data_IF_015461188275
#
_entry.id   IF_015461188275
#
_cell.length_a   1.000
_cell.length_b   1.000
_cell.length_c   1.000
_cell.angle_alpha   90.00
_cell.angle_beta   90.00
_cell.angle_gamma   90.00
#
_symmetry.space_group_name_H-M   'P 1'
#
loop_
_entity.id
_entity.type
_entity.pdbx_description
1 polymer ?
#
# COMPACT_ATOMS: atom_id res chain seq x y z
N UNK A 1 59.35 56.23 30.17
CA UNK A 1 57.76 56.01 29.69
C UNK A 1 57.69 55.23 28.40
N UNK A 2 58.29 53.94 28.66
CA UNK A 2 58.13 52.84 27.42
C UNK A 2 56.31 52.35 27.64
N UNK A 3 55.69 52.57 26.30
CA UNK A 3 54.80 52.15 26.22
C UNK A 3 55.00 51.04 25.29
N UNK A 4 54.93 49.79 26.05
CA UNK A 4 54.32 48.23 25.73
C UNK A 4 53.28 48.02 24.63
N UNK A 5 53.90 47.90 23.89
CA UNK A 5 53.14 47.12 22.27
C UNK A 5 52.83 45.82 22.90
N UNK A 6 51.46 45.59 23.00
CA UNK A 6 50.90 44.41 23.09
C UNK A 6 50.26 43.99 22.01
N UNK A 7 50.94 42.72 21.01
CA UNK A 7 50.41 42.56 20.00
C UNK A 7 49.64 41.39 20.41
N UNK A 8 48.24 41.43 20.15
CA UNK A 8 47.02 40.75 20.21
C UNK A 8 47.15 40.03 19.02
N UNK A 9 47.36 38.30 19.23
CA UNK A 9 47.48 37.54 18.30
C UNK A 9 46.12 36.98 18.17
N UNK A 10 45.32 37.32 17.31
CA UNK A 10 43.63 36.92 17.03
C UNK A 10 43.94 35.36 16.70
N UNK A 11 43.98 34.03 17.38
CA UNK A 11 43.87 33.16 16.93
C UNK A 11 42.22 32.55 16.00
N UNK A 12 42.43 32.77 15.29
CA UNK A 12 40.97 32.51 14.47
C UNK A 12 40.43 30.99 14.69
N UNK A 13 39.89 30.43 16.02
CA UNK A 13 39.33 29.06 16.37
C UNK A 13 38.68 28.29 15.17
N UNK A 14 38.98 28.17 14.33
CA UNK A 14 38.36 27.14 12.78
C UNK A 14 37.13 26.58 13.72
N UNK A 15 36.00 26.98 14.39
CA UNK A 15 35.00 26.15 14.41
C UNK A 15 35.21 24.70 13.75
N UNK A 16 34.92 23.52 14.28
CA UNK A 16 34.61 22.47 13.79
C UNK A 16 32.80 22.11 12.88
N UNK A 17 33.71 22.45 11.65
CA UNK A 17 31.95 22.51 10.36
C UNK A 17 31.24 21.31 11.75
N UNK A 18 29.96 21.66 12.35
CA UNK A 18 28.87 20.83 12.55
C UNK A 18 28.40 19.71 11.49
N UNK A 19 29.22 18.85 10.73
CA UNK A 19 28.75 18.06 9.81
C UNK A 19 27.31 17.25 10.31
N UNK A 20 26.07 17.85 9.87
CA UNK A 20 24.98 17.25 9.71
C UNK A 20 24.92 16.38 9.54
N UNK A 21 25.40 15.02 10.09
CA UNK A 21 24.96 13.98 9.73
C UNK A 21 23.63 13.33 9.67
N UNK A 22 23.81 13.33 8.07
CA UNK A 22 22.81 12.97 7.48
C UNK A 22 21.99 11.43 7.83
N UNK A 23 20.53 12.07 8.66
CA UNK A 23 20.35 10.29 9.69
C UNK A 23 19.87 9.78 8.38
N UNK A 24 20.17 8.47 8.37
CA UNK A 24 19.71 7.21 7.90
C UNK A 24 18.30 7.11 8.13
N UNK A 25 17.48 6.95 7.16
CA UNK A 25 15.81 6.11 7.44
C UNK A 25 15.49 5.21 6.81
N UNK A 26 15.29 4.30 8.07
CA UNK A 26 14.75 3.10 7.39
C UNK A 26 12.95 3.40 7.25
N UNK A 27 12.56 2.60 6.25
CA UNK A 27 10.72 3.20 6.20
C UNK A 27 10.78 1.37 6.16
N UNK A 28 9.31 1.28 6.75
CA UNK A 28 9.09 0.06 6.38
C UNK A 28 7.47 -0.36 5.30
N UNK A 29 7.92 -1.26 4.78
CA UNK A 29 6.57 -1.42 3.74
C UNK A 29 6.26 -2.94 4.04
N UNK A 30 5.19 -2.99 3.98
CA UNK A 30 4.39 -4.09 4.18
C UNK A 30 3.07 -4.93 2.81
N UNK A 31 3.24 -6.14 3.40
CA UNK A 31 2.23 -6.83 1.94
C UNK A 31 1.50 -8.15 2.64
N UNK A 32 0.50 -8.88 2.14
CA UNK A 32 -0.08 -9.83 2.55
C UNK A 32 0.39 -10.99 2.50
N UNK A 33 1.45 -10.70 1.00
CA UNK A 33 1.72 -11.98 -0.16
C UNK A 33 3.08 -12.09 0.22
N UNK A 34 3.52 -13.01 0.10
CA UNK A 34 5.19 -13.72 0.63
C UNK A 34 6.00 -12.74 -0.78
N UNK A 35 7.30 -13.63 -0.15
CA UNK A 35 8.41 -12.86 -1.20
C UNK A 35 8.50 -13.72 -2.43
N UNK A 36 8.86 -13.18 -3.61
CA UNK A 36 8.48 -13.34 -4.83
C UNK A 36 7.11 -13.23 -5.48
N UNK A 37 6.35 -12.48 -4.78
CA UNK A 37 4.78 -12.25 -5.33
C UNK A 37 5.02 -11.08 -6.01
N UNK A 38 4.78 -10.59 -7.37
CA UNK A 38 5.02 -9.60 -8.22
C UNK A 38 5.28 -8.23 -7.58
N UNK A 39 3.76 -8.06 -6.85
CA UNK A 39 3.27 -7.02 -6.34
C UNK A 39 4.35 -6.69 -4.66
N UNK A 40 5.09 -7.38 -4.33
CA UNK A 40 6.45 -7.44 -3.26
C UNK A 40 7.51 -7.40 -3.49
N UNK A 41 7.87 -8.07 -4.97
CA UNK A 41 8.78 -7.81 -5.33
C UNK A 41 8.95 -6.23 -5.79
N UNK A 42 7.77 -5.90 -6.77
CA UNK A 42 7.94 -4.48 -6.95
C UNK A 42 8.19 -3.28 -6.17
N UNK A 43 8.01 -3.51 -4.91
CA UNK A 43 8.14 -2.89 -3.30
C UNK A 43 9.66 -3.01 -2.77
N UNK A 44 10.32 -3.87 -3.66
CA UNK A 44 11.70 -4.66 -3.18
C UNK A 44 12.68 -3.98 -4.40
N UNK A 45 12.40 -3.95 -4.98
CA UNK A 45 13.02 -3.38 -6.47
C UNK A 45 13.33 -1.87 -6.12
N UNK A 46 11.94 -1.40 -5.81
CA UNK A 46 11.78 0.56 -5.45
C UNK A 46 12.60 0.37 -4.56
N UNK A 47 12.73 0.18 -3.37
CA UNK A 47 13.67 0.07 -1.94
C UNK A 47 15.07 -0.06 -2.99
N UNK A 48 15.91 -1.05 -3.58
CA UNK A 48 16.77 -0.78 -4.00
C UNK A 48 17.11 0.30 -4.59
N UNK A 49 16.42 0.65 -5.27
CA UNK A 49 16.58 1.87 -6.36
C UNK A 49 16.88 3.13 -5.37
N UNK A 50 15.65 3.21 -4.13
CA UNK A 50 15.48 4.63 -3.60
C UNK A 50 17.04 4.42 -2.80
N UNK A 51 17.36 3.34 -2.13
CA UNK A 51 18.66 2.99 -1.41
C UNK A 51 19.94 3.77 -2.29
N UNK A 52 20.37 3.27 -3.86
CA UNK A 52 21.01 4.08 -4.77
C UNK A 52 21.26 5.19 -4.97
N UNK A 53 19.61 5.69 -4.77
CA UNK A 53 19.39 6.94 -5.75
C UNK A 53 19.71 8.27 -4.43
N UNK A 54 19.75 7.88 -3.06
CA UNK A 54 19.79 8.48 -1.80
C UNK A 54 20.85 8.25 -0.96
N UNK A 55 22.33 7.47 -1.56
CA UNK A 55 22.91 7.08 -1.51
C UNK A 55 23.40 6.46 0.08
N UNK A 56 22.59 5.42 0.03
CA UNK A 56 22.15 4.85 1.28
C UNK A 56 21.22 5.14 2.81
N UNK A 57 20.75 6.68 2.28
CA UNK A 57 20.34 8.00 3.23
C UNK A 57 18.63 7.07 3.65
N UNK A 58 17.88 6.34 2.71
CA UNK A 58 17.04 6.02 2.85
C UNK A 58 16.42 4.71 2.00
N UNK A 59 16.60 3.61 2.67
CA UNK A 59 15.93 1.92 2.80
C UNK A 59 14.79 2.12 3.13
N UNK A 60 14.28 0.41 2.23
CA UNK A 60 13.38 -0.07 2.74
C UNK A 60 13.00 -1.32 3.36
N UNK A 61 12.72 -1.54 4.45
CA UNK A 61 12.63 -2.85 5.11
C UNK A 61 10.92 -3.70 4.49
N UNK A 62 11.48 -4.60 3.57
CA UNK A 62 9.78 -5.39 3.55
C UNK A 62 9.62 -6.17 4.61
N UNK A 63 8.39 -6.30 4.64
CA UNK A 63 7.18 -7.26 6.17
C UNK A 63 6.57 -7.51 4.84
N UNK A 64 6.32 -8.95 4.29
CA UNK A 64 5.74 -9.87 3.88
C UNK A 64 4.71 -10.72 4.50
N UNK A 65 4.17 -11.42 4.13
CA UNK A 65 3.21 -12.50 4.33
C UNK A 65 2.69 -12.10 5.68
N UNK A 66 1.72 -10.71 5.75
CA UNK A 66 1.15 -9.98 7.06
C UNK A 66 1.76 -10.15 8.42
N UNK A 67 3.52 -9.65 8.04
CA UNK A 67 4.21 -9.74 9.68
C UNK A 67 3.49 -8.21 9.98
N UNK A 68 2.69 -7.51 9.64
CA UNK A 68 2.59 -6.42 10.70
C UNK A 68 1.14 -6.34 10.48
N UNK A 69 0.29 -7.72 10.39
CA UNK A 69 -1.35 -7.96 10.35
C UNK A 69 -1.83 -7.73 8.78
N UNK A 70 -2.88 -7.91 8.73
CA UNK A 70 -3.58 -7.60 7.52
C UNK A 70 -3.47 -6.97 7.11
N UNK A 71 -4.87 -6.43 5.71
CA UNK A 71 -4.80 -4.96 5.05
C UNK A 71 -5.56 -4.11 5.75
N UNK A 72 -6.51 -4.49 6.67
CA UNK A 72 -7.11 -3.28 7.44
C UNK A 72 -6.04 -3.01 8.05
N UNK A 73 -5.44 -4.07 9.35
CA UNK A 73 -3.88 -3.22 10.25
C UNK A 73 -2.93 -2.11 9.41
N UNK A 74 -2.81 -2.53 8.40
CA UNK A 74 -2.02 -1.51 7.23
C UNK A 74 -2.57 -0.71 7.49
N UNK A 75 -3.33 -0.63 6.99
CA UNK A 75 -4.25 0.70 6.63
C UNK A 75 -3.93 1.74 7.70
N UNK A 76 -4.63 0.72 8.73
CA UNK A 76 -4.68 1.92 10.16
C UNK A 76 -3.04 2.32 10.32
N UNK A 77 -2.04 1.70 10.64
CA UNK A 77 -0.49 1.58 10.39
C UNK A 77 -0.30 3.04 9.64
N UNK A 78 -0.60 2.54 8.75
CA UNK A 78 -0.10 3.69 7.49
C UNK A 78 -1.00 5.26 7.94
N UNK A 79 -1.85 5.12 8.28
CA UNK A 79 -2.30 6.46 8.95
C UNK A 79 -1.57 7.36 10.02
N UNK A 80 -1.61 6.94 10.68
CA UNK A 80 -0.44 6.91 11.94
C UNK A 80 0.83 7.41 11.60
N UNK A 81 1.41 6.84 10.40
CA UNK A 81 2.54 6.78 10.01
C UNK A 81 3.27 5.92 10.77
N UNK A 82 3.00 4.68 11.54
CA UNK A 82 4.20 3.38 11.67
C UNK A 82 4.52 2.37 10.92
N UNK A 83 3.98 2.59 9.54
CA UNK A 83 4.14 1.62 8.26
C UNK A 83 4.28 2.89 7.39
N UNK A 84 5.50 3.13 6.65
CA UNK A 84 5.48 4.10 5.49
C UNK A 84 5.18 3.78 3.99
N UNK A 85 4.98 2.34 3.75
CA UNK A 85 4.62 2.01 2.92
C UNK A 85 3.76 0.34 2.94
N UNK A 86 2.56 0.83 2.64
CA UNK A 86 1.67 -0.40 2.55
C UNK A 86 0.95 -0.68 0.74
N UNK A 87 1.14 -2.31 0.94
CA UNK A 87 0.39 -2.26 -0.71
C UNK A 87 -1.32 -2.92 -0.27
N UNK A 88 -2.28 -2.16 -0.67
CA UNK A 88 -3.26 -2.60 -0.21
C UNK A 88 -4.39 -2.80 -1.34
N UNK A 89 -5.22 -4.10 -1.11
CA UNK A 89 -5.93 -4.46 -2.34
C UNK A 89 -7.22 -2.96 -2.28
N UNK A 90 -7.66 -2.83 -3.66
CA UNK A 90 -8.78 -2.38 -3.90
C UNK A 90 -10.16 -2.13 -2.59
N UNK A 91 -10.38 -3.64 -3.15
CA UNK A 91 -11.19 -4.11 -2.01
C UNK A 91 -11.43 -3.95 -0.59
N UNK A 92 -10.25 -3.75 0.39
CA UNK A 92 -9.95 -3.27 1.72
C UNK A 92 -10.01 -1.62 1.63
N UNK A 93 -9.60 -0.86 0.37
CA UNK A 93 -9.73 0.28 0.46
C UNK A 93 -10.91 0.77 0.33
N UNK A 94 -12.27 0.45 -0.28
CA UNK A 94 -13.68 0.59 -0.36
C UNK A 94 -14.35 1.23 0.89
N UNK A 95 -14.13 0.94 2.21
CA UNK A 95 -14.32 1.48 3.50
C UNK A 95 -13.80 2.53 3.56
N UNK A 96 -12.59 2.66 3.19
CA UNK A 96 -11.91 3.92 3.42
C UNK A 96 -12.03 5.08 2.83
N UNK A 97 -12.30 4.79 1.39
CA UNK A 97 -12.65 6.08 0.25
C UNK A 97 -13.70 4.90 -0.98
N UNK A 98 -15.12 5.67 -0.69
CA UNK A 98 -16.04 4.52 -1.13
C UNK A 98 -15.69 5.30 -2.62
N UNK A 99 -15.40 6.56 -3.30
CA UNK A 99 -15.47 6.73 -4.46
C UNK A 99 -14.24 5.32 -5.77
N UNK A 100 -13.58 4.54 -4.27
CA UNK A 100 -12.70 3.33 -5.10
C UNK A 100 -13.28 2.03 -5.33
N UNK A 101 -14.52 1.98 -4.57
CA UNK A 101 -14.93 0.74 -5.41
C UNK A 101 -16.05 0.86 -6.12
N UNK A 102 -16.21 1.82 -7.08
CA UNK A 102 -16.13 1.35 -8.99
C UNK A 102 -15.17 0.30 -9.47
N UNK A 103 -14.17 0.20 -9.34
CA UNK A 103 -13.20 -0.82 -9.66
C UNK A 103 -13.97 -1.82 -8.89
N UNK A 104 -14.63 -2.41 -8.07
CA UNK A 104 -14.43 -3.77 -6.95
C UNK A 104 -16.04 -3.88 -7.45
N UNK A 105 -16.75 -3.30 -8.39
CA UNK A 105 -18.02 -3.97 -9.15
C UNK A 105 -17.78 -5.09 -9.89
N UNK A 106 -18.43 -6.31 -10.04
CA UNK A 106 -18.42 -6.95 -10.66
C UNK A 106 -18.51 -6.55 -12.18
N UNK A 107 -18.01 -7.58 -13.33
CA UNK A 107 -17.53 -7.32 -14.27
C UNK A 107 -17.49 -5.90 -15.44
N UNK A 108 -16.83 -4.82 -14.14
CA UNK A 108 -16.80 -3.85 -14.99
C UNK A 108 -16.16 -3.42 -16.06
N UNK A 109 -14.80 -4.29 -16.17
CA UNK A 109 -13.66 -4.48 -17.13
C UNK A 109 -14.10 -5.10 -18.16
N UNK A 110 -14.23 -5.33 -19.22
CA UNK A 110 -14.47 -6.50 -20.64
C UNK A 110 -13.17 -7.33 -20.21
N UNK A 111 -12.19 -7.06 -20.41
CA UNK A 111 -10.47 -7.74 -20.41
C UNK A 111 -9.41 -6.74 -19.95
N UNK A 112 -8.44 -7.37 -19.73
CA UNK A 112 -7.50 -6.76 -18.90
C UNK A 112 -6.82 -5.47 -19.82
N UNK A 113 -6.70 -5.66 -20.95
CA UNK A 113 -6.42 -4.36 -21.69
C UNK A 113 -7.45 -3.09 -21.92
N UNK A 114 -8.77 -3.34 -21.49
CA UNK A 114 -9.60 -2.60 -21.10
C UNK A 114 -9.36 -1.95 -19.54
N UNK A 115 -9.04 -2.81 -18.67
CA UNK A 115 -8.44 -2.33 -17.10
C UNK A 115 -7.41 -1.48 -17.28
N UNK A 116 -6.51 -1.84 -17.91
CA UNK A 116 -5.24 -1.65 -17.44
C UNK A 116 -5.47 0.17 -18.76
N UNK A 117 -6.00 0.22 -19.68
CA UNK A 117 -6.20 1.85 -20.30
C UNK A 117 -6.80 2.01 -19.30
N UNK A 118 -8.28 1.83 -18.73
CA UNK A 118 -8.72 3.05 -17.41
C UNK A 118 -7.61 2.99 -16.32
N UNK A 119 -6.86 1.97 -15.71
CA UNK A 119 -6.28 2.21 -14.83
C UNK A 119 -4.84 3.30 -14.64
N UNK A 120 -4.49 3.18 -15.46
CA UNK A 120 -3.18 3.54 -16.39
C UNK A 120 -3.49 5.23 -16.77
N UNK A 121 -5.18 5.54 -17.50
CA UNK A 121 -5.59 6.85 -17.77
C UNK A 121 -6.08 7.48 -16.84
N UNK A 122 -6.82 8.73 -17.71
CA UNK A 122 -7.27 10.08 -16.88
C UNK A 122 -8.39 9.43 -15.43
N UNK A 123 -9.14 8.15 -15.65
CA UNK A 123 -9.97 8.04 -14.09
C UNK A 123 -9.50 7.18 -13.30
N UNK A 124 -8.36 6.42 -13.98
CA UNK A 124 -7.25 5.86 -12.53
C UNK A 124 -6.72 6.75 -11.98
N UNK A 125 -6.00 7.35 -12.78
CA UNK A 125 -5.28 9.16 -12.17
C UNK A 125 -6.18 9.81 -10.95
N UNK A 126 -7.25 9.66 -11.58
CA UNK A 126 -8.77 10.90 -10.98
C UNK A 126 -9.15 10.03 -9.27
N UNK A 127 -9.00 8.94 -9.46
CA UNK A 127 -9.39 7.76 -8.35
C UNK A 127 -7.85 7.76 -7.46
N UNK A 128 -6.96 8.12 -7.99
CA UNK A 128 -5.40 8.13 -6.96
C UNK A 128 -5.31 9.48 -6.40
N UNK A 129 -6.05 10.71 -7.03
CA UNK A 129 -5.72 11.83 -6.61
C UNK A 129 -6.92 11.96 -5.67
N UNK A 130 -7.94 11.29 -5.81
CA UNK A 130 -9.20 11.60 -4.99
C UNK A 130 -8.41 10.56 -3.32
N UNK A 131 -8.16 9.46 -3.31
CA UNK A 131 -8.08 8.60 -2.15
C UNK A 131 -7.09 9.26 -1.36
N UNK A 132 -6.04 9.96 -2.16
CA UNK A 132 -4.98 11.05 -1.46
C UNK A 132 -5.46 12.43 -0.84
N UNK A 133 -6.12 12.67 -1.70
CA UNK A 133 -7.25 14.55 -1.61
C UNK A 133 -8.00 14.03 -0.20
N UNK A 134 -8.50 12.71 0.16
CA UNK A 134 -9.45 12.21 1.18
C UNK A 134 -9.66 12.32 2.32
N UNK A 135 -10.25 13.42 3.83
CA UNK A 135 -9.10 13.20 4.61
C UNK A 135 -9.40 12.20 5.39
N UNK A 136 -10.06 11.01 5.31
CA UNK A 136 -10.39 9.83 5.56
C UNK A 136 -9.66 9.16 5.05
N UNK A 137 -8.90 9.26 3.98
CA UNK A 137 -7.56 7.91 3.52
C UNK A 137 -6.54 8.37 4.53
N UNK A 138 -6.11 9.71 4.52
CA UNK A 138 -4.75 10.23 5.24
C UNK A 138 -3.46 9.08 4.51
N UNK A 139 -3.72 8.78 3.38
CA UNK A 139 -2.58 8.32 2.31
C UNK A 139 -2.03 9.26 1.86
N UNK A 140 -0.79 8.94 1.18
CA UNK A 140 -0.37 9.24 -0.46
C UNK A 140 -0.32 7.79 -1.52
N UNK A 141 -1.40 8.17 -2.61
CA UNK A 141 -1.30 7.01 -3.36
C UNK A 141 -0.16 7.18 -4.42
N UNK A 142 0.45 6.19 -4.70
CA UNK A 142 1.74 6.32 -5.30
C UNK A 142 1.51 5.09 -6.98
N UNK A 143 0.54 4.52 -6.82
CA UNK A 143 0.44 3.98 -8.35
C UNK A 143 -0.70 2.77 -7.97
N UNK A 144 -1.62 2.34 -9.03
CA UNK A 144 -2.00 0.89 -8.95
C UNK A 144 -0.79 -0.13 -9.66
N UNK A 145 -1.41 -1.53 -8.79
CA UNK A 145 -0.75 -3.04 -9.21
C UNK A 145 -1.81 -3.61 -9.42
N UNK A 146 -1.43 -4.58 -10.71
CA UNK A 146 -2.74 -5.61 -11.32
C UNK A 146 -2.03 -7.22 -10.26
N UNK A 147 -3.12 -7.76 -9.72
CA UNK A 147 -3.04 -8.68 -9.37
C UNK A 147 -3.73 -9.69 -9.49
N UNK A 148 -4.52 -9.73 -10.98
CA UNK A 148 -5.30 -10.70 -11.70
C UNK A 148 -6.61 -10.34 -11.48
N UNK A 149 -7.67 -11.88 -11.74
CA UNK A 149 -9.09 -11.96 -11.69
C UNK A 149 -9.25 -12.46 -10.32
N UNK A 150 -10.31 -12.37 -10.29
CA UNK A 150 -11.01 -12.92 -9.00
C UNK A 150 -11.13 -14.46 -9.39
N UNK A 151 -10.90 -15.19 -8.58
CA UNK A 151 -11.44 -16.70 -8.82
C UNK A 151 -12.63 -17.25 -7.43
N UNK A 152 -13.75 -18.12 -7.67
CA UNK A 152 -13.95 -18.66 -6.65
C UNK A 152 -13.18 -20.17 -6.33
N UNK A 153 -12.41 -20.25 -5.09
CA UNK A 153 -12.04 -21.69 -4.57
C UNK A 153 -13.52 -22.09 -3.96
N UNK A 154 -13.65 -23.14 -3.99
CA UNK A 154 -15.02 -24.07 -3.70
C UNK A 154 -14.43 -25.57 -3.30
N UNK A 155 -15.03 -26.16 -2.38
CA UNK A 155 -15.04 -27.85 -1.98
C UNK A 155 -15.64 -28.13 -3.23
N UNK A 156 -16.51 -27.26 -3.78
CA UNK A 156 -17.25 -28.40 -4.85
C UNK A 156 -17.37 -27.09 -5.98
N UNK A 157 -17.84 -28.05 -7.39
CA UNK A 157 -17.76 -27.35 -8.52
C UNK A 157 -18.57 -26.19 -8.95
N UNK A 158 -18.03 -24.87 -8.90
CA UNK A 158 -19.19 -23.15 -9.27
C UNK A 158 -18.92 -23.11 -10.62
N UNK A 159 -20.34 -23.34 -11.55
CA UNK A 159 -20.52 -22.63 -12.75
C UNK A 159 -21.31 -22.09 -12.85
N UNK A 160 -22.35 -22.39 -12.19
CA UNK A 160 -23.13 -21.01 -12.42
C UNK A 160 -23.39 -20.43 -11.19
N UNK A 161 -24.55 -19.39 -11.06
CA UNK A 161 -24.76 -18.81 -9.76
C UNK A 161 -25.52 -19.30 -8.46
N UNK A 162 -26.40 -20.39 -8.77
CA UNK A 162 -26.96 -21.07 -8.09
C UNK A 162 -26.12 -22.34 -7.22
N UNK A 163 -25.02 -22.62 -8.37
CA UNK A 163 -24.47 -23.23 -7.52
C UNK A 163 -23.43 -22.67 -6.25
N UNK A 164 -24.01 -21.81 -5.88
CA UNK A 164 -23.56 -20.67 -4.75
C UNK A 164 -24.71 -21.23 -3.55
N UNK A 165 -25.19 -21.60 -3.85
CA UNK A 165 -26.46 -22.00 -2.70
C UNK A 165 -25.97 -22.36 -1.43
N UNK A 166 -25.93 -22.18 -0.31
CA UNK A 166 -25.30 -22.31 0.17
C UNK A 166 -24.38 -22.69 0.72
N UNK A 167 -23.14 -22.19 0.27
CA UNK A 167 -22.01 -22.14 0.24
C UNK A 167 -21.56 -20.79 1.00
N UNK A 168 -20.91 -21.07 1.95
CA UNK A 168 -19.77 -19.75 2.68
C UNK A 168 -19.29 -19.01 2.03
N UNK A 169 -18.93 -18.44 1.25
CA UNK A 169 -17.57 -17.77 0.23
C UNK A 169 -17.27 -16.45 0.96
N UNK A 170 -15.43 -16.63 1.46
CA UNK A 170 -14.72 -15.69 2.09
C UNK A 170 -14.89 -14.76 1.30
N UNK A 171 -15.06 -13.15 1.61
CA UNK A 171 -14.83 -11.84 0.85
C UNK A 171 -14.56 -10.93 1.95
N UNK A 172 -13.12 -10.25 1.07
CA UNK A 172 -13.06 -9.23 1.62
C UNK A 172 -13.88 -7.88 2.87
N UNK A 173 -12.81 -8.08 3.28
CA UNK A 173 -13.85 -6.39 4.52
C UNK A 173 -14.46 -4.96 3.95
N UNK A 174 -15.15 -5.85 2.86
CA UNK A 174 -15.47 -4.79 2.51
C UNK A 174 -17.34 -5.13 1.61
N UNK A 175 -18.00 -3.96 2.39
CA UNK A 175 -19.63 -4.78 2.35
C UNK A 175 -20.43 -5.27 0.95
N UNK A 176 -20.09 -4.29 -0.31
CA UNK A 176 -19.88 -4.67 -1.95
C UNK A 176 -19.78 -6.10 -2.28
N UNK A 177 -18.34 -6.58 -1.73
CA UNK A 177 -18.39 -7.88 -2.17
C UNK A 177 -19.83 -8.73 -1.20
N UNK A 178 -19.74 -8.62 0.18
CA UNK A 178 -20.84 -9.59 0.75
C UNK A 178 -22.08 -9.28 0.17
N UNK A 179 -22.53 -7.97 -0.21
CA UNK A 179 -23.70 -7.91 -1.48
C UNK A 179 -23.76 -8.79 -2.56
N UNK A 180 -22.35 -7.99 -3.15
CA UNK A 180 -22.61 -9.02 -4.51
C UNK A 180 -22.35 -9.80 -4.49
N UNK A 181 -21.89 -10.94 -3.62
CA UNK A 181 -22.35 -12.73 -2.83
C UNK A 181 -23.10 -13.29 -2.71
N UNK A 182 -24.27 -12.29 -1.80
CA UNK A 182 -25.27 -12.48 -1.70
C UNK A 182 -26.41 -12.45 -2.62
N UNK A 183 -26.12 -11.34 -3.68
CA UNK A 183 -27.02 -11.24 -4.51
C UNK A 183 -26.94 -12.16 -5.95
N UNK A 184 -25.82 -13.39 -5.93
CA UNK A 184 -25.03 -14.24 -6.63
C UNK A 184 -26.05 -15.44 -5.46
N UNK A 185 -26.21 -15.40 -4.94
CA UNK A 185 -27.48 -16.66 -4.35
C UNK A 185 -26.62 -17.49 -3.04
N UNK A 186 -24.97 -17.03 -2.87
CA UNK A 186 -23.92 -17.51 -1.90
C UNK A 186 -24.17 -16.48 -0.66
N UNK A 187 -23.47 -17.29 0.02
CA UNK A 187 -23.66 -16.41 1.72
C UNK A 187 -21.86 -15.81 1.67
N UNK A 188 -21.80 -14.80 1.66
CA UNK A 188 -20.98 -13.55 1.55
C UNK A 188 -19.94 -13.57 3.18
N UNK A 189 -19.13 -13.87 3.45
CA UNK A 189 -18.60 -13.52 4.70
C UNK A 189 -16.89 -13.13 5.14
N UNK A 190 -17.58 -11.45 5.85
CA UNK A 190 -16.34 -10.83 5.07
C UNK A 190 -15.34 -11.36 6.39
N UNK A 191 -14.09 -11.35 6.03
CA UNK A 191 -13.02 -11.90 6.78
C UNK A 191 -11.61 -11.39 5.81
N UNK A 192 -10.38 -11.29 6.90
CA UNK A 192 -9.08 -10.96 6.80
C UNK A 192 -8.53 -11.86 5.86
N UNK A 193 -7.46 -11.81 5.33
CA UNK A 193 -6.85 -13.29 4.28
C UNK A 193 -5.57 -13.47 5.49
N UNK A 194 -5.91 -12.94 6.36
CA UNK A 194 -4.54 -13.57 7.26
C UNK A 194 -5.64 -14.43 8.26
N UNK A 195 -6.75 -15.15 8.57
CA UNK A 195 -7.93 -15.48 9.00
C UNK A 195 -8.42 -16.79 8.04
N UNK A 196 -7.78 -16.89 6.93
CA UNK A 196 -8.37 -17.86 6.01
C UNK A 196 -7.40 -19.26 6.41
N UNK A 197 -6.18 -19.26 6.87
CA UNK A 197 -6.00 -20.63 6.86
C UNK A 197 -5.45 -21.29 8.23
#
# INVERSE_FOLDING_TARGET
REFVKLCATSAAVAAPGVGWAQQNVVWKASDVHPLGYPTVEAIVRMGKKLEKETNGRITIQMYPLMQLGGEKEMIEQAQVGALQIARISVGAMGPVVDDVNVFNLPFIFRDEAHMRKVIDGPIGQGLLDRITASPQSRLVVLGWMDAGTRNVYSNKPVTKPEDLKGQKIRMMGNPLFVETMNAMGGNGVAMGFNELY
#
